data_IF_153067255346
#
_entry.id   IF_153067255346
#
_cell.length_a   1.000
_cell.length_b   1.000
_cell.length_c   1.000
_cell.angle_alpha   90.00
_cell.angle_beta   90.00
_cell.angle_gamma   90.00
#
_symmetry.space_group_name_H-M   'P 1'
#
loop_
_entity.id
_entity.type
_entity.pdbx_description
1 polymer ?
#
# COMPACT_ATOMS: atom_id res chain seq x y z
N UNK A 1 4.77 47.46 -36.57
CA UNK A 1 5.45 47.68 -35.43
C UNK A 1 5.06 46.30 -34.82
N UNK A 2 5.85 45.89 -33.84
CA UNK A 2 6.15 44.52 -33.72
C UNK A 2 4.89 43.97 -32.46
N UNK A 3 4.30 43.02 -32.79
CA UNK A 3 3.57 42.22 -32.05
C UNK A 3 4.30 41.28 -30.70
N UNK A 4 4.38 41.74 -29.68
CA UNK A 4 5.07 40.75 -28.58
C UNK A 4 4.94 39.13 -28.28
N UNK A 5 4.96 38.33 -28.83
CA UNK A 5 4.37 36.36 -27.86
C UNK A 5 5.01 36.61 -26.89
N UNK A 6 4.04 36.69 -26.02
CA UNK A 6 3.68 36.34 -24.86
C UNK A 6 4.13 34.70 -24.56
N UNK A 7 5.90 34.40 -24.57
CA UNK A 7 6.09 33.10 -24.63
C UNK A 7 5.60 32.49 -22.92
N UNK A 8 4.91 32.17 -22.46
CA UNK A 8 4.47 31.43 -21.24
C UNK A 8 5.04 30.08 -21.05
N UNK A 9 6.35 30.37 -20.83
CA UNK A 9 7.13 29.10 -20.15
C UNK A 9 6.46 28.16 -19.31
N UNK A 10 6.05 26.91 -19.67
CA UNK A 10 5.64 25.86 -18.78
C UNK A 10 6.61 25.59 -18.22
N UNK A 11 6.88 25.59 -16.48
CA UNK A 11 7.82 25.14 -15.78
C UNK A 11 7.68 23.89 -15.40
N UNK A 12 8.07 22.60 -16.39
CA UNK A 12 7.68 21.49 -15.96
C UNK A 12 8.86 21.03 -14.87
N UNK A 13 8.60 21.12 -13.74
CA UNK A 13 9.45 20.48 -13.01
C UNK A 13 9.21 18.92 -13.12
N UNK A 14 10.53 18.68 -13.69
CA UNK A 14 10.56 17.29 -13.57
C UNK A 14 10.96 16.71 -11.65
N UNK A 15 10.14 16.30 -11.52
CA UNK A 15 9.92 15.10 -10.10
C UNK A 15 11.54 14.02 -10.41
N UNK A 16 12.57 14.20 -10.08
CA UNK A 16 12.96 13.14 -9.73
C UNK A 16 12.83 12.19 -8.26
N UNK A 17 12.75 10.83 -8.70
CA UNK A 17 12.39 9.95 -7.64
C UNK A 17 13.50 10.34 -6.68
N UNK A 18 12.97 10.45 -5.29
CA UNK A 18 13.73 10.70 -3.76
C UNK A 18 14.16 9.39 -4.12
N UNK A 19 15.68 9.39 -4.03
CA UNK A 19 16.90 7.73 -3.97
C UNK A 19 17.05 7.79 -2.09
N UNK A 20 16.51 6.91 -1.78
CA UNK A 20 16.78 7.51 -0.63
C UNK A 20 18.81 7.14 -0.60
N UNK A 21 19.00 7.84 0.65
CA UNK A 21 20.27 8.03 1.04
C UNK A 21 21.17 6.78 1.27
N UNK A 22 21.68 5.90 0.78
CA UNK A 22 22.20 4.49 1.15
C UNK A 22 23.17 4.59 2.04
N UNK A 23 23.94 6.22 2.25
CA UNK A 23 25.40 6.50 2.56
C UNK A 23 25.74 6.68 4.16
N UNK A 24 24.16 6.78 4.97
CA UNK A 24 24.27 7.04 6.36
C UNK A 24 23.71 5.43 7.29
N UNK A 25 23.76 5.86 8.55
CA UNK A 25 23.82 5.03 9.35
C UNK A 25 22.29 4.60 9.62
N UNK A 26 21.24 6.14 8.95
CA UNK A 26 20.18 6.39 9.35
C UNK A 26 19.53 6.07 8.07
N UNK A 27 18.93 5.36 7.64
CA UNK A 27 17.93 5.04 6.50
C UNK A 27 16.81 5.54 6.47
N UNK A 28 16.12 7.08 6.13
CA UNK A 28 15.07 7.64 5.65
C UNK A 28 14.60 7.17 4.68
N UNK A 29 13.39 6.91 4.54
CA UNK A 29 12.09 6.12 3.54
C UNK A 29 10.94 6.76 3.33
N UNK A 30 10.69 7.67 2.58
CA UNK A 30 9.67 7.83 2.09
C UNK A 30 8.46 7.83 0.61
N UNK A 31 7.74 7.81 0.51
CA UNK A 31 7.02 7.46 -0.94
C UNK A 31 6.54 8.81 -1.52
N UNK A 32 6.48 9.37 -3.17
CA UNK A 32 6.48 10.31 -3.22
C UNK A 32 5.41 11.11 -2.79
N UNK A 33 4.85 10.70 -2.82
CA UNK A 33 3.29 11.52 -2.34
C UNK A 33 2.68 10.62 -1.30
N UNK A 34 1.62 11.08 -0.11
CA UNK A 34 0.22 10.69 0.44
C UNK A 34 -0.63 11.19 0.18
N UNK A 35 -1.63 10.59 0.71
CA UNK A 35 -2.81 11.37 0.33
C UNK A 35 -3.94 11.47 1.51
N UNK A 36 -4.88 12.72 1.54
CA UNK A 36 -5.36 12.90 3.07
C UNK A 36 -6.73 13.63 2.37
N UNK A 37 -7.98 13.33 3.36
CA UNK A 37 -9.05 14.20 2.55
C UNK A 37 -9.28 14.56 4.01
N UNK A 38 -10.43 16.44 3.78
CA UNK A 38 -11.22 16.89 4.83
C UNK A 38 -11.45 15.99 5.53
N UNK A 39 -11.65 16.08 7.38
CA UNK A 39 -12.06 15.30 8.51
C UNK A 39 -11.47 13.81 8.44
N UNK A 40 -10.55 13.46 7.58
CA UNK A 40 -9.84 12.57 7.82
C UNK A 40 -8.57 12.26 8.33
N UNK A 41 -8.53 11.65 9.71
CA UNK A 41 -7.01 11.61 10.10
C UNK A 41 -5.95 11.02 8.99
N UNK A 42 -4.69 11.21 8.73
CA UNK A 42 -3.60 10.85 8.51
C UNK A 42 -2.35 11.27 9.42
N UNK A 43 -1.60 10.32 9.31
CA UNK A 43 -0.74 9.96 9.98
C UNK A 43 1.01 9.61 9.68
N UNK A 44 2.04 10.22 10.03
CA UNK A 44 3.44 9.31 9.38
C UNK A 44 4.21 9.33 10.29
N UNK A 45 3.65 7.44 11.19
CA UNK A 45 4.53 7.36 12.09
C UNK A 45 6.53 7.33 11.90
N UNK A 46 7.32 7.86 13.08
CA UNK A 46 8.64 7.88 12.90
C UNK A 46 9.33 6.74 12.54
N UNK A 47 9.06 5.93 13.53
CA UNK A 47 9.19 4.50 13.63
C UNK A 47 9.27 3.42 11.97
N UNK A 48 8.40 4.03 11.57
CA UNK A 48 7.43 3.30 9.80
C UNK A 48 8.17 3.88 8.90
N UNK A 49 9.25 5.02 8.89
CA UNK A 49 9.82 6.18 7.86
C UNK A 49 11.39 5.63 8.13
N UNK A 50 12.05 5.16 9.06
CA UNK A 50 13.24 4.87 9.72
C UNK A 50 13.82 3.75 9.52
N UNK A 51 15.12 3.11 9.17
CA UNK A 51 15.49 1.70 9.71
C UNK A 51 16.48 2.22 10.98
N UNK A 52 16.21 2.13 11.67
CA UNK A 52 16.82 2.02 13.33
C UNK A 52 16.02 1.04 14.87
N UNK A 53 16.66 0.78 14.86
CA UNK A 53 16.43 -0.30 15.89
C UNK A 53 15.65 0.27 17.27
N UNK A 54 16.04 1.50 17.63
CA UNK A 54 14.97 2.26 18.77
C UNK A 54 14.96 3.89 17.85
N UNK A 55 13.97 4.21 17.72
CA UNK A 55 13.34 5.83 17.06
C UNK A 55 14.07 6.68 18.05
N UNK A 56 14.27 6.06 19.86
CA UNK A 56 14.41 7.21 20.90
C UNK A 56 15.31 7.72 20.56
N UNK A 57 16.42 7.39 20.14
CA UNK A 57 18.04 7.92 19.82
C UNK A 57 17.78 8.76 18.90
N UNK A 58 16.85 9.68 18.20
CA UNK A 58 16.64 10.05 17.00
C UNK A 58 15.77 11.51 17.05
N UNK A 59 16.28 12.18 16.67
CA UNK A 59 14.88 13.54 16.70
C UNK A 59 14.13 13.28 15.02
N UNK A 60 12.87 13.95 14.69
CA UNK A 60 11.83 14.36 13.98
C UNK A 60 12.04 15.47 13.77
N UNK A 61 11.70 16.40 12.58
CA UNK A 61 11.88 17.85 12.59
C UNK A 61 10.86 17.23 11.07
N UNK A 62 9.24 17.68 11.17
CA UNK A 62 8.44 17.30 9.88
C UNK A 62 8.05 19.23 9.61
N UNK A 63 8.29 19.74 8.47
CA UNK A 63 7.95 20.80 8.03
C UNK A 63 7.26 21.06 6.90
N UNK A 64 5.75 21.26 7.50
CA UNK A 64 4.61 21.26 6.16
C UNK A 64 3.73 22.66 6.93
N UNK A 65 3.25 23.09 5.91
CA UNK A 65 2.14 23.99 6.03
C UNK A 65 0.71 23.87 6.89
N UNK A 66 0.42 22.39 7.08
CA UNK A 66 -0.71 21.67 7.55
C UNK A 66 -0.69 20.53 8.81
N UNK A 67 -0.56 20.27 9.54
CA UNK A 67 -0.94 19.36 10.20
C UNK A 67 0.36 19.43 11.79
N UNK A 68 0.23 18.72 12.60
CA UNK A 68 1.28 19.07 13.60
C UNK A 68 2.08 18.29 14.23
N UNK A 69 3.46 18.21 14.35
CA UNK A 69 4.31 16.90 15.39
C UNK A 69 4.04 16.51 16.60
N UNK A 70 4.11 15.42 16.41
CA UNK A 70 3.96 14.92 17.93
C UNK A 70 5.08 13.93 18.23
N UNK A 71 5.43 13.78 19.17
CA UNK A 71 7.00 13.21 19.99
C UNK A 71 7.16 11.30 19.29
N UNK A 72 6.27 11.15 18.22
CA UNK A 72 6.05 9.62 17.82
C UNK A 72 5.37 9.68 16.49
N UNK A 73 4.83 11.15 16.09
CA UNK A 73 4.17 10.82 14.72
C UNK A 73 4.25 12.64 14.27
N UNK A 74 3.95 12.57 12.78
CA UNK A 74 3.37 13.74 12.09
C UNK A 74 2.05 13.37 11.87
N UNK A 75 0.82 13.96 12.17
CA UNK A 75 -0.71 14.47 11.68
C UNK A 75 -1.17 15.43 11.81
N UNK A 76 -2.12 15.13 10.58
CA UNK A 76 -2.71 16.03 10.41
C UNK A 76 -4.43 15.71 10.39
N UNK A 77 -5.54 16.54 10.41
CA UNK A 77 -7.03 16.41 9.88
C UNK A 77 -7.18 17.43 9.34
N UNK A 78 -6.99 17.25 8.21
CA UNK A 78 -7.31 18.31 7.26
C UNK A 78 -8.49 19.34 7.67
N UNK A 79 -8.45 20.14 7.15
CA UNK A 79 -9.80 20.96 6.98
C UNK A 79 -10.04 21.16 5.09
N UNK A 80 -11.35 22.16 5.20
CA UNK A 80 -11.93 21.69 3.60
C UNK A 80 -10.91 23.13 2.71
N UNK A 81 -10.58 24.11 3.64
CA UNK A 81 -9.53 24.75 2.50
C UNK A 81 -8.15 24.71 2.64
N UNK A 82 -7.78 23.25 3.25
CA UNK A 82 -6.33 22.57 3.33
C UNK A 82 -6.38 21.69 1.74
N UNK A 83 -7.36 22.07 0.94
CA UNK A 83 -7.17 20.96 -0.42
C UNK A 83 -6.26 21.49 -1.10
N UNK A 84 -5.64 20.83 -1.61
CA UNK A 84 -4.29 21.09 -2.49
C UNK A 84 -3.21 19.91 -1.87
N UNK A 85 -1.94 20.51 -3.36
CA UNK A 85 -0.30 19.69 -2.92
C UNK A 85 0.39 20.63 -1.25
N UNK A 86 0.75 20.07 -0.64
CA UNK A 86 1.41 20.59 0.24
C UNK A 86 2.91 19.83 0.18
N UNK A 87 3.99 20.66 0.49
CA UNK A 87 5.28 19.71 0.56
C UNK A 87 5.49 20.06 1.98
N UNK A 88 5.78 18.81 2.24
CA UNK A 88 6.15 18.30 3.94
C UNK A 88 7.63 17.23 3.40
N UNK A 89 8.46 18.20 4.22
CA UNK A 89 10.02 17.41 4.46
C UNK A 89 10.05 16.80 6.16
N UNK A 90 10.77 16.11 5.87
CA UNK A 90 11.07 15.18 7.36
C UNK A 90 12.99 15.39 7.39
N UNK A 91 13.38 15.89 8.41
CA UNK A 91 14.80 16.03 8.99
C UNK A 91 14.76 15.20 9.89
N UNK A 92 16.22 13.90 10.09
CA UNK A 92 16.33 13.01 11.00
C UNK A 92 17.62 13.62 11.84
N UNK A 93 17.58 13.91 12.86
CA UNK A 93 18.45 13.99 13.47
C UNK A 93 19.38 13.31 14.33
N UNK A 94 20.36 13.08 15.12
CA UNK A 94 21.18 12.90 16.75
C UNK A 94 20.51 13.72 17.56
N UNK A 95 20.42 12.98 18.99
CA UNK A 95 20.10 13.38 19.86
C UNK A 95 21.05 14.92 19.93
N UNK A 96 22.09 15.25 19.68
CA UNK A 96 22.76 16.54 19.54
C UNK A 96 22.33 17.75 18.67
N UNK A 97 21.53 17.59 17.74
CA UNK A 97 20.97 18.32 16.55
C UNK A 97 21.92 17.86 15.35
N UNK A 98 22.75 17.24 15.46
CA UNK A 98 23.12 16.80 14.42
C UNK A 98 22.66 15.87 12.98
N UNK A 99 22.35 16.74 11.63
CA UNK A 99 21.42 16.11 11.00
C UNK A 99 22.05 14.68 10.36
N UNK A 100 21.14 13.75 10.54
CA UNK A 100 21.64 12.34 9.10
C UNK A 100 21.08 12.29 8.16
N UNK A 101 19.36 12.34 7.97
CA UNK A 101 18.96 12.38 6.92
C UNK A 101 17.84 13.55 6.89
N UNK A 102 17.73 13.97 5.50
CA UNK A 102 16.77 14.34 5.24
C UNK A 102 15.98 14.41 3.77
N UNK A 103 14.57 13.82 3.96
CA UNK A 103 13.86 13.83 2.61
C UNK A 103 12.24 14.23 2.61
N UNK A 104 11.52 14.19 1.21
CA UNK A 104 10.24 14.84 1.30
C UNK A 104 9.60 14.38 0.27
N UNK A 105 8.48 14.76 0.50
CA UNK A 105 6.80 14.05 0.09
C UNK A 105 5.93 14.66 -0.42
N UNK A 106 5.07 14.66 -1.31
CA UNK A 106 3.65 15.79 -1.22
C UNK A 106 2.77 14.96 -0.07
N UNK A 107 2.23 15.94 0.29
CA UNK A 107 0.44 15.78 0.89
C UNK A 107 -0.53 16.01 0.10
N UNK A 108 -0.92 15.27 -0.59
CA UNK A 108 -2.12 15.39 -1.62
C UNK A 108 -3.71 15.42 -0.47
N UNK A 109 -3.98 16.61 -0.97
CA UNK A 109 -5.42 16.91 0.29
C UNK A 109 -6.56 17.06 -0.74
N UNK A 110 -7.31 16.18 -0.98
CA UNK A 110 -8.23 16.30 -2.04
C UNK A 110 -9.75 16.52 -1.37
N UNK A 111 -10.50 16.80 -2.72
CA UNK A 111 -11.64 16.89 -2.01
C UNK A 111 -13.04 15.77 -1.52
N UNK A 112 -13.61 16.11 -0.11
CA UNK A 112 -14.32 15.14 0.30
C UNK A 112 -15.37 14.49 -0.94
N UNK A 113 -15.65 15.12 -1.61
CA UNK A 113 -16.83 14.83 -2.45
C UNK A 113 -15.87 14.46 -4.09
N UNK A 114 -14.66 14.21 -3.80
CA UNK A 114 -14.01 13.52 -5.04
C UNK A 114 -14.56 12.25 -5.62
N UNK A 115 -15.84 12.07 -7.11
CA UNK A 115 -16.13 10.98 -7.37
C UNK A 115 -17.63 10.80 -7.27
N UNK A 116 -18.03 12.20 -6.59
CA UNK A 116 -19.57 12.04 -6.40
C UNK A 116 -20.04 12.04 -7.78
N UNK A 117 -21.44 11.54 -7.33
CA UNK A 117 -21.97 10.96 -8.58
C UNK A 117 -21.49 9.78 -9.68
N UNK A 118 -20.28 9.28 -9.52
CA UNK A 118 -19.46 8.36 -10.10
C UNK A 118 -20.34 7.03 -9.65
N UNK A 119 -19.46 6.00 -10.55
CA UNK A 119 -19.74 4.41 -9.92
C UNK A 119 -18.58 3.53 -10.55
N UNK A 120 -17.79 3.16 -9.37
CA UNK A 120 -16.30 2.50 -9.60
C UNK A 120 -16.77 1.41 -9.36
N UNK A 121 -15.90 0.25 -9.87
CA UNK A 121 -15.45 -1.17 -9.47
C UNK A 121 -14.35 -1.60 -9.22
N UNK A 122 -14.52 -2.14 -7.93
CA UNK A 122 -13.22 -2.67 -7.15
C UNK A 122 -12.62 -4.16 -7.71
N UNK A 123 -11.07 -4.23 -7.74
CA UNK A 123 -10.79 -5.69 -7.13
C UNK A 123 -10.09 -5.58 -6.29
N UNK A 124 -9.69 -6.20 -5.39
CA UNK A 124 -9.33 -6.28 -4.09
C UNK A 124 -8.25 -7.62 -4.22
N UNK A 125 -7.41 -7.27 -3.97
CA UNK A 125 -6.17 -8.68 -4.21
C UNK A 125 -5.31 -8.67 -2.57
N UNK A 126 -4.94 -9.36 -2.12
CA UNK A 126 -4.09 -9.43 -1.00
C UNK A 126 -4.41 -11.05 -0.26
N UNK A 127 -3.37 -10.87 0.88
CA UNK A 127 -3.11 -12.19 1.83
C UNK A 127 -3.99 -12.13 3.33
N UNK A 128 -3.28 -12.42 4.32
CA UNK A 128 -4.06 -12.58 5.32
C UNK A 128 -4.87 -11.26 5.90
N UNK A 129 -3.92 -10.16 5.82
CA UNK A 129 -4.58 -8.74 6.10
C UNK A 129 -5.57 -8.59 5.56
N UNK A 130 -5.61 -9.12 4.44
CA UNK A 130 -7.13 -8.80 3.15
C UNK A 130 -7.96 -9.75 3.79
N UNK A 131 -7.64 -10.95 4.04
CA UNK A 131 -8.47 -11.95 4.36
C UNK A 131 -9.04 -11.58 5.61
N UNK A 132 -8.52 -10.94 6.60
CA UNK A 132 -9.20 -10.40 7.68
C UNK A 132 -10.60 -9.59 7.53
N UNK A 133 -11.17 -9.25 6.15
CA UNK A 133 -11.99 -8.20 5.58
C UNK A 133 -12.13 -7.16 6.28
N UNK A 134 -11.36 -6.55 7.33
CA UNK A 134 -11.41 -5.46 8.10
C UNK A 134 -11.00 -3.97 7.44
N UNK A 135 -10.14 -4.11 6.99
CA UNK A 135 -9.69 -2.96 5.58
C UNK A 135 -10.43 -2.89 4.53
N UNK A 136 -10.95 -3.63 4.21
CA UNK A 136 -11.82 -3.77 2.79
C UNK A 136 -13.36 -3.07 3.61
N UNK A 137 -13.34 -3.48 4.89
CA UNK A 137 -14.76 -3.35 5.29
C UNK A 137 -14.79 -1.88 5.47
N UNK A 138 -13.49 -0.79 6.18
CA UNK A 138 -13.41 0.22 6.77
C UNK A 138 -13.06 0.95 5.10
N UNK A 139 -13.06 0.65 4.17
CA UNK A 139 -12.80 1.32 2.99
C UNK A 139 -14.06 1.45 2.07
N UNK A 140 -14.96 0.52 2.55
CA UNK A 140 -16.65 0.32 1.83
C UNK A 140 -16.94 1.44 2.82
N UNK A 141 -16.88 1.15 4.10
CA UNK A 141 -17.82 1.92 5.24
C UNK A 141 -17.63 3.67 5.01
N UNK A 142 -16.03 4.24 4.02
CA UNK A 142 -16.03 5.56 3.86
C UNK A 142 -16.67 5.85 2.42
N UNK A 143 -16.18 4.20 1.61
CA UNK A 143 -17.51 4.92 0.34
C UNK A 143 -18.83 5.27 0.61
N UNK A 144 -19.60 4.31 1.55
CA UNK A 144 -21.11 4.30 1.66
C UNK A 144 -20.99 5.91 2.21
N UNK A 145 -20.76 6.35 2.69
CA UNK A 145 -21.18 7.79 3.58
C UNK A 145 -21.63 9.11 2.35
N UNK A 146 -22.45 9.71 2.50
CA UNK A 146 -22.66 10.54 1.09
C UNK A 146 -21.49 11.30 0.43
N UNK A 147 -22.23 11.58 -0.75
CA UNK A 147 -21.31 12.62 -1.31
C UNK A 147 -19.90 11.47 -2.03
N UNK A 148 -20.04 10.40 -2.04
CA UNK A 148 -18.98 8.92 -2.59
C UNK A 148 -19.55 8.47 -4.15
N UNK A 149 -18.59 8.55 -4.68
CA UNK A 149 -19.12 7.48 -5.28
C UNK A 149 -19.76 5.75 -4.85
N UNK A 150 -21.06 5.84 -5.83
CA UNK A 150 -20.95 4.31 -5.45
C UNK A 150 -20.18 3.32 -6.53
N UNK A 151 -19.82 2.09 -5.39
CA UNK A 151 -19.21 1.89 -5.07
C UNK A 151 -19.70 -0.23 -5.39
N UNK A 152 -19.02 -0.95 -5.79
CA UNK A 152 -19.03 -2.60 -6.24
C UNK A 152 -17.90 -2.63 -6.34
N UNK A 153 -17.33 -4.47 -5.63
CA UNK A 153 -16.20 -5.22 -5.47
C UNK A 153 -16.54 -6.35 -6.31
N UNK A 154 -15.40 -6.66 -7.39
CA UNK A 154 -15.66 -7.82 -8.22
C UNK A 154 -14.50 -8.75 -7.61
N UNK A 155 -14.33 -9.32 -6.05
CA UNK A 155 -14.13 -10.25 -5.65
C UNK A 155 -15.26 -11.62 -5.74
N UNK A 156 -14.63 -12.76 -5.67
CA UNK A 156 -15.01 -14.24 -5.10
C UNK A 156 -15.36 -14.62 -3.99
N UNK A 157 -13.91 -14.02 -3.05
CA UNK A 157 -13.76 -14.48 -1.24
C UNK A 157 -14.92 -13.72 -0.83
N UNK A 158 -15.75 -14.22 0.04
CA UNK A 158 -16.66 -13.25 1.36
C UNK A 158 -16.95 -14.02 2.23
N UNK A 159 -15.58 -14.12 3.28
CA UNK A 159 -15.53 -14.68 4.54
C UNK A 159 -16.20 -13.97 5.32
N UNK A 160 -16.62 -14.68 6.61
CA UNK A 160 -18.22 -14.26 7.59
C UNK A 160 -17.41 -12.74 8.03
N UNK A 161 -16.33 -12.55 8.17
CA UNK A 161 -16.31 -11.09 8.63
C UNK A 161 -16.27 -10.16 7.99
N UNK A 162 -16.74 -10.32 6.02
CA UNK A 162 -17.48 -9.23 4.99
C UNK A 162 -18.40 -8.90 5.59
N UNK A 163 -18.17 -7.33 5.52
CA UNK A 163 -19.79 -6.78 5.34
C UNK A 163 -20.26 -6.61 4.11
N UNK A 164 -22.12 -6.18 4.30
CA UNK A 164 -22.92 -6.30 2.91
C UNK A 164 -21.77 -5.53 1.78
N UNK A 165 -22.08 -6.00 0.75
CA UNK A 165 -21.17 -5.72 -0.22
C UNK A 165 -19.64 -6.01 -0.94
N UNK A 166 -18.78 -6.08 0.55
CA UNK A 166 -17.37 -6.62 0.68
C UNK A 166 -17.35 -7.95 -0.11
N UNK A 167 -16.78 -8.11 -0.77
CA UNK A 167 -15.70 -9.47 -1.64
C UNK A 167 -14.45 -9.19 -2.10
N UNK A 168 -13.48 -9.75 -1.76
CA UNK A 168 -11.85 -9.49 -2.53
C UNK A 168 -11.52 -10.91 -2.92
N UNK A 169 -10.20 -10.85 -3.28
CA UNK A 169 -9.43 -12.37 -3.60
C UNK A 169 -8.53 -11.80 -2.34
N UNK A 170 -8.67 -12.11 -1.34
CA UNK A 170 -7.56 -12.23 0.02
C UNK A 170 -7.39 -13.37 0.78
N UNK A 171 -6.64 -13.88 0.47
CA UNK A 171 -6.16 -15.19 1.30
C UNK A 171 -4.81 -15.47 1.92
N UNK A 172 -5.58 -15.81 3.52
CA UNK A 172 -4.78 -16.18 4.59
C UNK A 172 -3.44 -16.91 4.12
N UNK A 173 -1.94 -16.05 4.24
CA UNK A 173 -0.78 -16.65 3.64
C UNK A 173 -0.54 -16.68 1.70
N UNK A 174 -0.93 -16.24 1.65
CA UNK A 174 -1.05 -16.25 -0.38
C UNK A 174 0.37 -15.16 -0.53
N UNK A 175 1.17 -15.08 -1.28
CA UNK A 175 2.18 -14.69 -2.44
C UNK A 175 1.57 -13.94 -3.16
N UNK A 176 2.73 -13.47 -4.03
CA UNK A 176 2.31 -12.93 -5.81
C UNK A 176 2.71 -14.13 -6.38
N UNK A 177 3.86 -14.81 -6.20
CA UNK A 177 3.40 -16.34 -7.44
C UNK A 177 2.42 -17.54 -6.95
N UNK A 178 2.10 -17.09 -5.50
CA UNK A 178 0.54 -18.20 -5.80
C UNK A 178 -0.62 -17.88 -6.07
N UNK A 179 -0.46 -16.51 -6.16
CA UNK A 179 -1.66 -16.05 -7.04
C UNK A 179 -1.62 -16.34 -8.93
N UNK A 180 -0.50 -16.21 -9.61
CA UNK A 180 -0.09 -16.08 -10.47
C UNK A 180 0.35 -17.90 -11.29
N UNK A 181 0.32 -18.54 -10.33
CA UNK A 181 0.91 -20.30 -10.49
C UNK A 181 -0.02 -21.02 -9.80
N UNK A 182 -0.59 -20.65 -8.75
CA UNK A 182 -1.57 -22.11 -7.95
C UNK A 182 -2.81 -22.74 -8.32
N UNK A 183 -2.97 -23.42 -8.77
CA UNK A 183 -3.58 -24.66 -9.45
C UNK A 183 -3.92 -26.07 -8.04
N UNK A 184 -5.15 -26.03 -8.04
CA UNK A 184 -5.79 -27.15 -6.60
C UNK A 184 -6.38 -28.11 -7.93
N UNK A 185 -6.31 -29.27 -7.98
CA UNK A 185 -6.99 -30.36 -8.49
C UNK A 185 -8.02 -30.76 -8.13
N UNK A 186 -7.97 -30.74 -6.70
CA UNK A 186 -8.77 -31.42 -5.47
C UNK A 186 -9.02 -30.47 -4.86
N UNK A 187 -9.87 -29.51 -4.69
CA UNK A 187 -9.88 -28.71 -4.28
C UNK A 187 -11.05 -28.85 -3.13
N UNK A 188 -11.29 -28.73 -1.81
CA UNK A 188 -12.09 -29.12 -0.46
C UNK A 188 -13.29 -27.74 0.13
N UNK A 189 -13.09 -26.76 -1.10
CA UNK A 189 -14.54 -25.47 -0.80
C UNK A 189 -13.54 -24.81 0.54
N UNK A 190 -12.39 -24.64 0.73
CA UNK A 190 -11.89 -23.89 1.31
C UNK A 190 -10.63 -22.78 1.05
N UNK A 191 -10.60 -21.92 1.56
CA UNK A 191 -9.74 -21.14 0.78
C UNK A 191 -8.05 -21.28 0.95
N UNK A 192 -8.49 -22.38 1.70
CA UNK A 192 -6.43 -22.83 2.09
C UNK A 192 -6.40 -23.77 1.10
N UNK A 193 -7.42 -24.71 0.58
CA UNK A 193 -6.76 -25.81 -0.56
C UNK A 193 -7.87 -25.59 -1.84
N UNK A 194 -7.43 -24.39 -2.24
CA UNK A 194 -7.96 -24.20 -4.41
C UNK A 194 -7.31 -23.40 -4.78
N UNK A 195 -7.23 -23.44 -6.34
CA UNK A 195 -6.32 -22.39 -6.60
C UNK A 195 -6.39 -20.84 -6.98
N UNK A 196 -5.61 -20.02 -7.28
CA UNK A 196 -5.96 -19.29 -7.55
C UNK A 196 -7.07 -18.57 -8.23
N UNK A 197 -7.98 -17.87 -8.26
CA UNK A 197 -9.04 -17.17 -8.60
C UNK A 197 -8.63 -17.14 -10.19
N UNK A 198 -7.31 -16.73 -10.34
CA UNK A 198 -6.90 -16.13 -11.36
C UNK A 198 -6.17 -17.21 -12.98
N UNK A 199 -5.68 -18.30 -12.05
CA UNK A 199 -5.34 -19.39 -12.75
C UNK A 199 -6.07 -20.47 -12.87
N UNK A 200 -6.39 -21.12 -14.57
CA UNK A 200 -7.05 -22.13 -15.16
C UNK A 200 -6.62 -22.66 -15.86
N UNK A 201 -6.88 -24.07 -16.09
CA UNK A 201 -6.97 -25.08 -16.97
C UNK A 201 -7.25 -24.59 -18.52
N UNK A 202 -5.87 -24.45 -19.02
CA UNK A 202 -6.07 -24.37 -21.05
C UNK A 202 -6.61 -25.61 -21.62
N UNK A 203 -6.47 -25.51 -23.17
CA UNK A 203 -7.27 -26.35 -24.03
C UNK A 203 -5.88 -27.47 -24.00
N UNK A 204 -5.05 -27.51 -23.44
CA UNK A 204 -3.90 -28.14 -22.97
C UNK A 204 -3.60 -28.80 -21.72
N UNK A 205 -4.94 -28.86 -21.12
CA UNK A 205 -4.88 -28.86 -19.50
C UNK A 205 -3.68 -28.61 -18.68
N UNK A 206 -3.30 -27.73 -18.92
CA UNK A 206 -2.32 -26.89 -17.97
C UNK A 206 -2.44 -25.92 -17.83
N UNK A 207 -2.66 -25.49 -16.46
CA UNK A 207 -2.74 -24.43 -15.61
C UNK A 207 -2.23 -23.47 -16.00
N UNK A 208 -2.86 -21.64 -16.29
CA UNK A 208 -2.11 -20.76 -16.90
C UNK A 208 -2.56 -19.65 -16.06
N UNK A 209 -2.51 -18.40 -15.95
CA UNK A 209 -2.76 -17.42 -15.89
C UNK A 209 -4.03 -16.36 -16.35
N UNK A 210 -5.67 -16.75 -16.34
CA UNK A 210 -6.09 -15.83 -17.39
C UNK A 210 -7.18 -14.95 -16.41
N UNK A 211 -6.66 -13.88 -16.24
CA UNK A 211 -7.65 -12.79 -15.98
C UNK A 211 -8.94 -12.19 -16.93
N UNK A 212 -9.17 -12.34 -17.89
CA UNK A 212 -9.99 -12.56 -18.69
C UNK A 212 -10.66 -13.21 -18.74
N UNK A 213 -10.60 -14.87 -18.29
CA UNK A 213 -11.62 -15.65 -17.94
C UNK A 213 -12.19 -15.38 -16.39
N UNK A 214 -11.30 -14.68 -15.66
CA UNK A 214 -11.73 -15.11 -14.28
C UNK A 214 -12.83 -13.78 -14.36
N UNK A 215 -12.70 -12.37 -15.23
CA UNK A 215 -13.67 -11.27 -15.66
C UNK A 215 -14.88 -11.73 -16.29
N UNK A 216 -14.45 -12.60 -17.09
CA UNK A 216 -15.98 -13.04 -17.93
C UNK A 216 -16.96 -13.92 -17.17
N UNK A 217 -16.09 -14.95 -16.36
CA UNK A 217 -16.35 -15.95 -15.79
C UNK A 217 -16.81 -15.33 -13.87
N UNK A 218 -15.98 -15.19 -13.52
CA UNK A 218 -16.32 -14.55 -12.02
C UNK A 218 -16.95 -13.30 -11.73
N UNK A 219 -16.57 -12.01 -12.75
CA UNK A 219 -17.10 -10.39 -12.78
C UNK A 219 -18.36 -10.21 -13.29
N UNK A 220 -18.96 -11.38 -14.07
CA UNK A 220 -20.23 -11.40 -15.15
C UNK A 220 -19.45 -10.86 -16.32
N UNK A 221 -18.41 -10.69 -16.90
CA UNK A 221 -17.86 -9.63 -17.88
C UNK A 221 -17.25 -8.61 -17.45
N UNK A 222 -17.51 -7.92 -16.50
CA UNK A 222 -17.25 -6.39 -15.64
C UNK A 222 -15.80 -6.66 -15.90
N UNK A 223 -15.19 -5.54 -15.47
CA UNK A 223 -13.79 -4.90 -15.47
C UNK A 223 -13.45 -4.14 -14.35
N UNK A 224 -12.54 -4.16 -13.37
CA UNK A 224 -12.06 -3.43 -12.41
C UNK A 224 -12.06 -1.71 -12.94
N UNK A 225 -12.57 -1.22 -12.31
CA UNK A 225 -12.12 0.79 -12.00
C UNK A 225 -10.80 0.94 -11.39
N UNK A 226 -10.51 -0.06 -10.66
CA UNK A 226 -9.45 0.02 -9.81
C UNK A 226 -9.06 -1.20 -9.07
N UNK A 227 -8.02 -1.92 -8.89
CA UNK A 227 -7.28 -2.51 -8.72
C UNK A 227 -6.35 -2.41 -7.27
N UNK A 228 -6.69 -2.86 -6.31
CA UNK A 228 -6.03 -2.76 -4.69
C UNK A 228 -5.50 -3.96 -4.67
N UNK A 229 -4.30 -3.67 -4.34
CA UNK A 229 -2.94 -5.12 -4.17
C UNK A 229 -2.29 -4.81 -2.83
N UNK A 230 -2.35 -5.90 -2.08
CA UNK A 230 -1.76 -5.55 -0.53
C UNK A 230 -0.86 -7.20 -0.47
N UNK A 231 0.19 -7.25 -0.81
CA UNK A 231 0.92 -8.18 -0.84
C UNK A 231 2.32 -8.20 -0.48
N UNK A 232 3.40 -9.24 0.07
CA UNK A 232 4.70 -8.28 0.19
C UNK A 232 4.94 -9.40 1.68
N UNK A 233 3.86 -9.40 2.70
CA UNK A 233 4.52 -10.34 4.07
C UNK A 233 5.54 -11.51 3.61
N UNK A 234 4.07 -12.05 3.35
CA UNK A 234 4.40 -14.21 3.15
C UNK A 234 5.64 -14.77 1.83
N UNK A 235 5.87 -13.25 0.61
CA UNK A 235 6.56 -13.85 -0.19
C UNK A 235 8.28 -13.46 0.13
N UNK A 236 8.35 -12.31 1.32
CA UNK A 236 9.21 -12.06 2.01
C UNK A 236 9.79 -12.11 3.70
N UNK A 237 8.80 -12.73 4.00
CA UNK A 237 8.94 -12.60 5.71
C UNK A 237 10.04 -13.86 6.62
N UNK A 238 9.87 -14.72 5.46
CA UNK A 238 11.35 -15.50 5.65
C UNK A 238 12.96 -15.37 5.25
N UNK A 239 12.86 -13.97 4.18
CA UNK A 239 14.12 -13.79 3.87
C UNK A 239 15.63 -13.33 5.06
N UNK A 240 16.38 -13.55 4.64
CA UNK A 240 17.36 -13.95 6.00
C UNK A 240 17.90 -12.43 5.93
N UNK A 241 17.51 -11.70 7.61
CA UNK A 241 17.82 -9.49 7.58
C UNK A 241 19.21 -9.79 7.56
N UNK A 242 19.79 -10.52 7.55
CA UNK A 242 21.85 -10.44 7.84
C UNK A 242 22.45 -10.59 6.63
N UNK A 243 21.72 -11.24 5.50
CA UNK A 243 22.37 -11.59 4.04
C UNK A 243 21.58 -9.83 2.90
N UNK A 244 21.97 -8.88 3.16
CA UNK A 244 21.56 -7.97 2.06
C UNK A 244 21.35 -8.84 0.92
N UNK A 245 22.17 -9.42 0.04
CA UNK A 245 22.23 -10.10 -1.23
C UNK A 245 21.03 -11.21 -1.18
N UNK A 246 21.10 -12.08 -0.30
CA UNK A 246 20.02 -13.25 -0.48
C UNK A 246 18.47 -11.97 -0.42
N UNK A 247 18.76 -11.36 0.86
CA UNK A 247 17.15 -10.68 0.47
C UNK A 247 16.87 -9.98 -0.57
N UNK A 248 17.73 -9.15 -1.18
CA UNK A 248 17.32 -8.75 -2.62
C UNK A 248 17.22 -9.40 -3.57
N UNK A 249 17.62 -10.93 -4.01
CA UNK A 249 17.05 -11.93 -4.69
C UNK A 249 15.59 -12.49 -3.93
N UNK A 250 15.83 -12.78 -2.78
CA UNK A 250 13.93 -13.24 -2.43
C UNK A 250 12.85 -11.79 -3.11
N UNK A 251 13.03 -10.45 -2.90
CA UNK A 251 12.59 -9.12 -3.26
C UNK A 251 12.48 -9.47 -4.93
N UNK A 252 13.25 -9.40 -5.70
CA UNK A 252 13.55 -9.91 -7.29
C UNK A 252 12.26 -11.09 -7.63
N UNK A 253 12.58 -12.38 -6.98
CA UNK A 253 12.04 -13.29 -7.12
C UNK A 253 10.37 -12.97 -6.77
N UNK A 254 9.91 -12.14 -5.74
CA UNK A 254 8.32 -11.88 -5.52
C UNK A 254 8.59 -10.44 -6.92
N UNK A 255 9.11 -9.67 -7.05
CA UNK A 255 8.72 -8.73 -8.22
C UNK A 255 8.70 -9.45 -9.84
N UNK A 256 9.20 -10.33 -10.14
CA UNK A 256 9.01 -11.28 -11.14
C UNK A 256 7.58 -11.63 -11.09
N UNK A 257 6.82 -12.04 -9.93
CA UNK A 257 5.59 -12.43 -9.91
C UNK A 257 4.46 -11.40 -10.17
N UNK A 258 5.15 -10.11 -9.48
CA UNK A 258 3.93 -9.12 -9.27
C UNK A 258 4.42 -8.53 -10.85
N UNK A 259 5.45 -8.92 -11.86
CA UNK A 259 5.33 -8.86 -12.84
C UNK A 259 4.12 -9.47 -13.76
N UNK A 260 4.37 -10.70 -13.77
CA UNK A 260 3.16 -11.59 -14.58
C UNK A 260 1.46 -11.14 -13.88
N UNK A 261 1.58 -10.80 -12.79
CA UNK A 261 -0.05 -10.35 -12.47
C UNK A 261 -0.37 -8.87 -12.67
N UNK A 262 0.80 -8.42 -12.59
CA UNK A 262 0.45 -6.23 -13.41
C UNK A 262 0.16 -6.31 -14.63
N UNK A 263 1.10 -7.76 -15.33
CA UNK A 263 1.01 -7.30 -17.04
C UNK A 263 -0.50 -8.24 -17.65
N UNK A 264 -0.79 -9.01 -16.57
CA UNK A 264 -2.19 -9.79 -16.95
C UNK A 264 -3.22 -8.89 -16.97
N UNK A 265 -3.18 -8.16 -15.34
CA UNK A 265 -4.04 -7.40 -15.56
C UNK A 265 -4.31 -5.85 -16.69
N UNK A 266 -3.10 -5.51 -16.91
CA UNK A 266 -2.63 -4.26 -18.08
C UNK A 266 -3.35 -5.09 -19.20
N UNK A 267 -3.32 -5.88 -19.74
CA UNK A 267 -4.05 -6.70 -20.70
C UNK A 267 -5.36 -6.84 -20.57
N UNK A 268 -5.99 -7.51 -19.43
CA UNK A 268 -7.38 -7.73 -19.26
C UNK A 268 -8.04 -6.72 -18.80
N UNK A 269 -7.36 -5.87 -17.97
CA UNK A 269 -8.14 -4.50 -17.58
C UNK A 269 -7.07 -3.51 -17.90
N UNK A 270 -7.03 -2.90 -19.35
CA UNK A 270 -6.17 -2.06 -19.48
C UNK A 270 -6.75 -0.77 -18.78
N UNK A 271 -7.97 -0.34 -19.12
CA UNK A 271 -8.08 0.98 -17.76
C UNK A 271 -8.36 1.06 -16.77
N UNK A 272 -7.62 0.24 -16.21
CA UNK A 272 -7.90 -0.06 -14.46
C UNK A 272 -6.49 0.75 -13.97
N UNK A 273 -6.79 2.10 -13.17
CA UNK A 273 -5.85 1.79 -11.94
C UNK A 273 -5.40 1.41 -10.83
N UNK A 274 -4.03 1.03 -10.54
CA UNK A 274 -3.48 0.06 -10.03
C UNK A 274 -3.17 0.42 -8.61
N UNK A 275 -3.14 0.06 -7.52
CA UNK A 275 -2.63 0.73 -6.37
C UNK A 275 -2.11 -0.27 -5.55
N UNK A 276 -0.65 -0.41 -5.62
CA UNK A 276 0.48 -1.31 -5.00
C UNK A 276 0.73 -1.08 -3.51
N UNK A 277 -0.37 -1.34 -2.17
CA UNK A 277 -0.15 -0.85 -1.23
C UNK A 277 1.32 -1.03 -0.70
N UNK A 278 1.82 -0.64 0.07
CA UNK A 278 3.50 -0.69 0.77
C UNK A 278 3.39 -1.76 1.64
N UNK A 279 4.30 -3.04 2.16
CA UNK A 279 4.08 -3.51 3.27
C UNK A 279 4.24 -2.52 4.26
N UNK A 280 3.01 -3.34 5.22
CA UNK A 280 2.64 -2.51 6.66
C UNK A 280 4.07 -2.37 7.69
N UNK A 281 3.89 -1.66 8.11
CA UNK A 281 5.61 -1.68 9.92
C UNK A 281 4.84 -3.06 10.22
N UNK A 282 6.02 -3.57 11.24
CA UNK A 282 5.56 -4.74 12.33
C UNK A 282 5.03 -4.14 13.51
N UNK A 283 4.55 -4.81 14.33
CA UNK A 283 4.28 -4.67 15.84
C UNK A 283 5.64 -4.18 16.47
N UNK A 284 5.92 -2.42 16.75
CA UNK A 284 6.93 -2.58 17.59
C UNK A 284 7.35 -3.07 18.75
N UNK A 285 6.88 -3.84 19.33
CA UNK A 285 7.04 -4.53 20.93
C UNK A 285 7.76 -5.89 20.08
N UNK A 286 9.21 -6.51 20.60
CA UNK A 286 9.74 -7.53 20.57
C UNK A 286 8.84 -8.63 21.16
N UNK A 287 8.17 -8.85 22.13
CA UNK A 287 7.28 -9.69 23.02
C UNK A 287 5.65 -10.37 21.93
N UNK A 288 5.68 -9.66 21.00
CA UNK A 288 4.61 -9.67 20.16
C UNK A 288 5.20 -10.98 18.80
N UNK A 289 6.71 -10.61 18.43
CA UNK A 289 7.11 -11.74 17.76
C UNK A 289 7.68 -13.09 18.73
N UNK A 290 8.01 -12.86 20.29
CA UNK A 290 8.26 -14.06 21.01
C UNK A 290 7.02 -14.63 21.14
N UNK A 291 5.56 -13.94 21.26
CA UNK A 291 4.33 -14.77 21.25
C UNK A 291 4.13 -15.87 20.08
N UNK A 292 4.62 -15.55 18.88
CA UNK A 292 4.16 -16.12 17.51
C UNK A 292 4.63 -16.92 17.08
N UNK A 293 6.36 -15.92 17.15
CA UNK A 293 7.44 -17.21 16.67
C UNK A 293 8.80 -17.31 17.09
N UNK A 294 8.38 -17.67 18.59
CA UNK A 294 9.87 -17.84 20.08
C UNK A 294 10.68 -17.02 19.14
N UNK A 295 11.99 -17.65 19.45
CA UNK A 295 13.41 -17.13 19.37
C UNK A 295 13.53 -17.28 17.28
N UNK A 296 12.61 -17.41 16.45
CA UNK A 296 12.80 -17.97 15.01
C UNK A 296 13.00 -16.53 14.46
N UNK A 297 11.94 -16.10 14.90
CA UNK A 297 12.16 -14.23 14.36
C UNK A 297 12.13 -13.18 14.99
N UNK A 298 12.97 -12.32 15.08
CA UNK A 298 13.23 -11.53 15.69
C UNK A 298 12.28 -9.54 15.42
N UNK A 299 11.63 -9.03 15.70
CA UNK A 299 11.28 -7.42 15.49
C UNK A 299 12.26 -7.04 14.90
N UNK A 300 13.07 -6.65 14.97
CA UNK A 300 14.36 -6.30 14.37
C UNK A 300 14.81 -6.79 13.02
N UNK A 301 14.76 -8.06 12.93
CA UNK A 301 15.15 -9.34 11.94
C UNK A 301 13.59 -8.73 10.94
N UNK A 302 12.88 -8.76 10.82
CA UNK A 302 11.78 -7.96 10.55
C UNK A 302 11.67 -7.05 9.87
N UNK A 303 11.93 -5.82 11.02
CA UNK A 303 11.81 -4.97 10.64
C UNK A 303 12.62 -4.04 9.20
N UNK A 304 14.20 -5.05 9.64
CA UNK A 304 15.32 -4.83 8.25
C UNK A 304 14.45 -5.48 6.85
N UNK A 305 13.51 -6.58 6.81
CA UNK A 305 13.44 -6.67 5.87
C UNK A 305 11.87 -5.94 5.51
N UNK A 306 11.44 -5.59 6.05
CA UNK A 306 10.13 -4.53 5.63
C UNK A 306 10.41 -3.64 4.90
N UNK A 307 11.21 -2.91 5.67
CA UNK A 307 12.22 -1.63 5.16
C UNK A 307 12.73 -1.66 3.96
N UNK A 308 13.42 -2.80 4.03
CA UNK A 308 14.16 -2.76 2.39
C UNK A 308 12.79 -3.27 1.36
N UNK A 309 11.83 -4.18 1.67
CA UNK A 309 11.29 -4.50 0.88
C UNK A 309 10.06 -3.04 0.68
N UNK A 310 10.10 -2.63 1.33
CA UNK A 310 9.25 -0.96 1.18
C UNK A 310 9.92 -0.30 0.42
N UNK A 311 11.27 0.07 0.51
CA UNK A 311 12.53 1.14 -0.53
C UNK A 311 11.90 0.39 -1.86
N UNK A 312 12.17 -0.69 -1.47
CA UNK A 312 12.16 -1.68 -3.23
C UNK A 312 11.01 -1.44 -3.96
N UNK A 313 9.83 -1.49 -3.20
CA UNK A 313 8.57 -1.35 -3.57
C UNK A 313 8.30 0.25 -4.51
N UNK A 314 8.75 1.15 -4.00
CA UNK A 314 8.88 2.77 -4.07
C UNK A 314 9.53 2.70 -5.31
N UNK A 315 10.35 2.16 -5.55
CA UNK A 315 11.32 2.16 -6.29
C UNK A 315 11.45 1.16 -7.87
N UNK A 316 10.55 -0.14 -7.62
CA UNK A 316 10.27 -0.98 -8.76
C UNK A 316 8.96 -0.08 -9.18
N UNK A 317 7.64 0.52 -8.55
CA UNK A 317 6.41 0.95 -9.10
C UNK A 317 7.24 2.72 -9.93
N UNK A 318 8.23 2.99 -9.17
CA UNK A 318 8.67 4.10 -9.66
C UNK A 318 9.00 3.80 -11.29
N UNK A 319 9.79 2.61 -11.42
CA UNK A 319 10.75 2.33 -12.73
C UNK A 319 9.90 1.75 -13.86
N UNK A 320 8.77 1.84 -13.39
CA UNK A 320 7.93 1.05 -14.11
C UNK A 320 7.14 2.07 -14.89
N UNK A 321 6.98 3.22 -14.59
CA UNK A 321 6.93 4.85 -15.32
C UNK A 321 5.42 4.46 -15.91
N UNK A 322 4.41 3.54 -15.07
CA UNK A 322 3.22 3.57 -15.30
C UNK A 322 2.08 4.60 -15.16
N UNK A 323 1.82 5.73 -15.50
CA UNK A 323 0.50 6.66 -14.23
C UNK A 323 -0.57 5.89 -13.51
N UNK A 324 -0.93 4.75 -14.77
CA UNK A 324 -1.80 3.65 -13.83
C UNK A 324 -1.70 2.63 -12.91
N UNK A 325 -0.20 2.76 -12.28
CA UNK A 325 0.15 2.58 -11.67
C UNK A 325 0.76 2.66 -10.41
N UNK A 326 0.30 3.06 -9.46
CA UNK A 326 0.91 4.13 -8.02
C UNK A 326 1.05 3.09 -6.31
N UNK A 327 1.54 3.65 -5.93
CA UNK A 327 1.95 3.24 -4.43
C UNK A 327 1.06 3.46 -3.64
N UNK A 328 0.18 2.98 -3.12
CA UNK A 328 -0.28 3.58 -1.48
C UNK A 328 0.44 3.32 -0.76
N UNK A 329 0.59 4.06 -0.32
CA UNK A 329 1.50 4.38 1.78
C UNK A 329 0.57 3.68 2.53
N UNK A 330 0.30 2.81 3.01
CA UNK A 330 -0.61 2.18 3.68
C UNK A 330 0.32 1.81 5.23
N UNK A 331 1.42 1.49 4.70
CA UNK A 331 2.71 1.79 6.23
C UNK A 331 2.82 3.06 6.99
N UNK A 332 2.59 3.79 6.13
CA UNK A 332 2.96 5.30 7.00
C UNK A 332 2.06 5.52 8.15
N UNK A 333 0.50 5.28 7.60
CA UNK A 333 -0.57 5.73 8.56
C UNK A 333 -0.93 4.44 9.61
N UNK A 334 -0.09 3.11 9.64
CA UNK A 334 -0.50 2.38 10.67
C UNK A 334 0.40 2.68 11.77
N UNK A 335 -0.18 3.06 12.84
CA UNK A 335 0.06 2.68 14.29
C UNK A 335 0.86 1.55 14.53
N UNK A 336 2.21 1.28 14.91
CA UNK A 336 2.96 0.46 15.28
C UNK A 336 2.78 -0.52 16.40
N UNK A 337 2.33 0.32 17.34
CA UNK A 337 2.10 -0.18 19.36
C UNK A 337 0.74 -0.35 18.99
N UNK A 338 -0.28 0.60 18.64
CA UNK A 338 -1.78 0.42 19.22
C UNK A 338 -2.69 0.09 18.29
N UNK A 339 -1.89 0.35 17.02
CA UNK A 339 -2.52 -0.63 15.80
C UNK A 339 -2.30 -2.03 15.79
N UNK A 340 -1.72 -2.71 16.66
CA UNK A 340 -1.36 -4.29 17.00
C UNK A 340 -2.07 -4.63 18.34
N UNK A 341 -2.25 -5.69 18.06
CA UNK A 341 -2.41 -6.20 19.43
C UNK A 341 -1.05 -6.51 20.16
N UNK A 342 -0.90 -6.80 21.59
CA UNK A 342 0.12 -7.09 22.28
C UNK A 342 0.99 -8.24 21.47
N UNK A 343 0.63 -9.74 21.05
CA UNK A 343 0.98 -10.62 20.94
C UNK A 343 0.33 -11.07 19.35
N UNK A 344 0.67 -9.81 18.54
CA UNK A 344 0.42 -10.42 17.23
C UNK A 344 1.92 -9.27 16.35
N UNK A 345 2.66 -10.03 15.77
CA UNK A 345 4.04 -9.43 15.37
C UNK A 345 3.52 -8.29 13.96
N UNK A 346 2.51 -9.25 13.03
CA UNK A 346 2.39 -8.88 11.73
C UNK A 346 0.90 -8.60 11.30
N UNK A 347 -0.59 -8.95 12.30
CA UNK A 347 -1.44 -8.82 12.03
C UNK A 347 -1.96 -7.80 13.02
N UNK A 348 -2.34 -6.31 12.57
CA UNK A 348 -2.78 -5.34 13.28
C UNK A 348 -4.69 -6.01 14.03
N UNK A 349 -4.66 -4.75 14.89
CA UNK A 349 -6.01 -5.20 15.50
C UNK A 349 -7.21 -4.35 14.93
N UNK A 350 -8.23 -4.02 15.13
CA UNK A 350 -9.59 -3.19 14.25
C UNK A 350 -8.89 -1.89 14.27
N UNK A 351 -8.12 -1.19 15.25
CA UNK A 351 -7.48 0.15 14.79
C UNK A 351 -6.59 0.26 13.72
N UNK A 352 -6.13 -0.30 13.69
CA UNK A 352 -4.49 -0.56 12.76
C UNK A 352 -5.19 -1.26 11.09
N UNK A 353 -5.97 -2.00 11.12
CA UNK A 353 -6.57 -2.12 10.00
C UNK A 353 -7.57 -1.20 9.63
N UNK A 354 -8.46 -0.59 10.42
CA UNK A 354 -9.02 1.12 9.89
C UNK A 354 -8.05 2.06 9.27
N UNK A 355 -6.89 2.23 10.01
CA UNK A 355 -5.66 3.14 9.26
C UNK A 355 -5.31 2.72 8.00
N UNK A 356 -5.13 1.01 7.74
CA UNK A 356 -4.97 0.72 6.46
C UNK A 356 -5.76 1.32 5.43
N UNK A 357 -7.36 0.55 5.67
CA UNK A 357 -8.65 1.42 5.24
C UNK A 357 -8.65 2.52 4.30
N UNK A 358 -8.23 3.47 5.78
CA UNK A 358 -8.61 5.10 5.66
C UNK A 358 -7.13 5.05 4.43
N UNK A 359 -6.48 4.83 4.46
CA UNK A 359 -4.71 4.71 3.40
C UNK A 359 -5.78 4.71 1.73
N UNK A 360 -5.73 3.59 1.79
CA UNK A 360 -6.56 3.23 0.56
C UNK A 360 -7.42 4.27 -0.01
N UNK A 361 -8.50 4.08 1.21
CA UNK A 361 -9.98 5.22 0.56
C UNK A 361 -8.94 6.82 0.41
N UNK A 362 -8.12 7.07 1.49
CA UNK A 362 -7.51 8.84 0.32
C UNK A 362 -7.40 8.34 -0.80
N UNK A 363 -6.61 7.42 -0.90
CA UNK A 363 -5.73 7.30 -2.48
C UNK A 363 -6.74 6.75 -3.32
N UNK A 364 -7.81 6.24 -2.90
CA UNK A 364 -9.19 6.29 -4.00
C UNK A 364 -9.49 7.65 -3.91
N UNK A 365 -9.55 8.16 -3.15
CA UNK A 365 -9.98 9.69 -3.72
C UNK A 365 -9.13 10.87 -4.20
N UNK A 366 -8.23 10.62 -3.67
CA UNK A 366 -7.10 11.05 -5.27
C UNK A 366 -7.38 10.84 -6.52
N UNK A 367 -6.94 9.55 -6.57
CA UNK A 367 -7.40 8.73 -8.04
C UNK A 367 -8.80 9.41 -8.45
N UNK A 368 -9.70 9.15 -8.13
CA UNK A 368 -11.02 10.26 -8.21
C UNK A 368 -10.89 11.36 -9.01
N UNK A 369 -10.20 12.44 -8.18
CA UNK A 369 -10.22 13.67 -8.63
C UNK A 369 -9.78 13.91 -9.40
N UNK A 370 -8.39 13.37 -10.16
CA UNK A 370 -7.56 13.20 -11.14
C UNK A 370 -8.51 12.76 -12.73
N UNK A 371 -9.92 11.92 -12.24
CA UNK A 371 -10.88 11.72 -13.62
C UNK A 371 -11.85 12.54 -13.62
N UNK A 372 -11.98 13.58 -13.09
CA UNK A 372 -12.55 15.50 -13.86
C UNK A 372 -11.94 16.04 -14.13
N UNK A 373 -10.91 15.74 -14.95
CA UNK A 373 -10.02 16.93 -15.51
C UNK A 373 -10.02 16.07 -17.48
#
# INVERSE_FOLDING_TARGET
MRLILAVVCLVITAFRPVTADESGDVRLTLPPAVYAIPGGEFSIWFDNIVLSQSSDVLQFHVTCDVGENRDDRWTVVPASDHVGDHSLSVRVSDLTGKALAEATTVLKVVPASAGAGQSIRMLIIGDSLTHASVWPNETAGWLSRPDNPRWSMLGTHRPASAAEGVSHEGYGGWTWSRFVTHYEPDPDGTYRKRSSPFVFLNDQQKPELDLEKYFRDSAAGQRPDYVIIMLGINDCFGAPPDDAAEMDARIDQMFSHADSLLNALRVAAPRAQIGVCLTTPPNSRQAAFEANYQERYTRWGWKRIQHRLVQRQIRYISERNDPMITVVPTELNLDPVDGYPDNNAVHPNSTGYRQIGAAVYYWLKWRLSQRGE
#
